data_IF_889525114091
#
_entry.id   IF_889525114091
#
_cell.length_a   1.000
_cell.length_b   1.000
_cell.length_c   1.000
_cell.angle_alpha   90.00
_cell.angle_beta   90.00
_cell.angle_gamma   90.00
#
_symmetry.space_group_name_H-M   'P 1'
#
loop_
_entity.id
_entity.type
_entity.pdbx_description
1 polymer ?
#
# COMPACT_ATOMS: atom_id res chain seq x y z
N UNK A 1 -4.07 10.62 -29.04
CA UNK A 1 -3.27 9.42 -29.27
C UNK A 1 -2.87 8.63 -28.00
N UNK A 2 -2.77 7.48 -27.58
CA UNK A 2 -2.16 7.03 -26.95
C UNK A 2 -1.08 6.49 -26.90
N UNK A 3 -0.36 7.06 -25.78
CA UNK A 3 1.46 6.85 -25.37
C UNK A 3 1.32 5.36 -25.51
N UNK A 4 2.65 4.75 -25.56
CA UNK A 4 3.14 3.49 -25.97
C UNK A 4 3.70 3.57 -24.50
N UNK A 5 2.95 2.55 -23.90
CA UNK A 5 3.84 2.23 -22.07
C UNK A 5 5.10 1.18 -22.04
N UNK A 6 5.65 1.80 -21.47
CA UNK A 6 7.61 1.40 -21.62
C UNK A 6 7.86 0.23 -20.83
N UNK A 7 7.27 0.49 -19.68
CA UNK A 7 7.25 -0.10 -18.41
C UNK A 7 6.21 0.25 -17.05
N UNK A 8 5.97 -0.51 -16.40
CA UNK A 8 5.10 -0.10 -15.07
C UNK A 8 6.22 -0.44 -14.02
N UNK A 9 6.35 0.56 -12.73
CA UNK A 9 7.14 0.40 -11.95
C UNK A 9 6.07 0.62 -10.28
N UNK A 10 6.09 -0.14 -9.36
CA UNK A 10 5.33 -0.16 -8.23
C UNK A 10 6.32 -0.61 -7.06
N UNK A 11 5.56 0.76 -6.71
CA UNK A 11 6.49 1.42 -5.18
C UNK A 11 5.54 1.37 -3.72
N UNK A 12 5.98 0.98 -3.00
CA UNK A 12 5.74 1.61 -1.98
C UNK A 12 6.45 3.03 -1.14
N UNK A 13 5.49 3.90 -0.93
CA UNK A 13 5.65 5.00 -0.42
C UNK A 13 5.07 5.71 0.68
N UNK A 14 5.82 6.26 1.64
CA UNK A 14 4.67 7.14 2.90
C UNK A 14 4.33 8.18 2.26
N UNK A 15 2.63 7.98 2.90
CA UNK A 15 1.87 9.19 2.35
C UNK A 15 2.69 10.99 2.40
N UNK A 16 2.67 11.43 1.84
CA UNK A 16 3.38 13.09 1.96
C UNK A 16 5.12 12.74 1.96
N UNK A 17 5.29 11.90 2.08
CA UNK A 17 6.58 12.14 2.51
C UNK A 17 7.77 11.17 1.31
N UNK A 18 7.01 11.19 0.37
CA UNK A 18 8.31 11.35 -1.09
C UNK A 18 9.39 11.58 -0.88
N UNK A 19 10.34 11.12 -1.37
CA UNK A 19 11.40 12.02 -1.64
C UNK A 19 12.54 11.23 -2.57
N UNK A 20 13.34 11.84 -2.94
CA UNK A 20 14.32 11.52 -3.99
C UNK A 20 15.59 10.20 -3.45
N UNK A 21 15.20 9.55 -1.93
CA UNK A 21 16.20 8.73 -0.97
C UNK A 21 15.14 7.48 -2.03
N UNK A 22 16.03 6.28 -1.79
CA UNK A 22 15.52 5.05 -1.86
C UNK A 22 14.43 4.76 -1.21
N UNK A 23 13.53 4.08 -1.76
CA UNK A 23 13.32 2.98 -3.09
C UNK A 23 13.09 4.09 -4.70
N UNK A 24 12.78 5.42 -4.13
CA UNK A 24 12.07 6.33 -5.30
C UNK A 24 13.33 6.86 -6.33
N UNK A 25 14.14 7.44 -6.19
CA UNK A 25 15.24 8.01 -6.69
C UNK A 25 15.57 6.88 -7.66
N UNK A 26 16.31 5.31 -7.23
CA UNK A 26 16.62 4.45 -8.06
C UNK A 26 16.22 3.69 -8.76
N UNK A 27 14.04 3.62 -8.48
CA UNK A 27 13.54 3.11 -9.16
C UNK A 27 13.17 4.11 -10.24
N UNK A 28 13.33 5.61 -10.15
CA UNK A 28 12.82 6.15 -11.67
C UNK A 28 14.18 6.96 -12.31
N UNK A 29 15.11 6.99 -11.75
CA UNK A 29 16.14 7.17 -12.48
C UNK A 29 16.27 6.18 -13.32
N UNK A 30 16.17 5.10 -13.30
CA UNK A 30 16.82 3.87 -14.29
C UNK A 30 15.66 4.01 -15.32
N UNK A 31 14.67 4.78 -15.48
CA UNK A 31 13.82 5.37 -16.54
C UNK A 31 13.83 6.56 -16.57
N UNK A 32 15.06 7.58 -16.31
CA UNK A 32 15.09 8.86 -17.22
C UNK A 32 13.97 9.49 -16.62
N UNK A 33 13.04 8.78 -15.54
CA UNK A 33 11.93 10.06 -14.80
C UNK A 33 12.03 11.65 -14.22
N UNK A 34 11.54 12.19 -14.33
CA UNK A 34 11.74 13.29 -13.07
C UNK A 34 11.65 12.96 -11.87
N UNK A 35 12.23 12.94 -10.96
CA UNK A 35 11.80 12.34 -9.71
C UNK A 35 11.23 13.31 -9.07
N UNK A 36 11.50 14.76 -8.88
CA UNK A 36 11.08 16.01 -8.08
C UNK A 36 9.62 15.89 -8.62
N UNK A 37 9.43 15.65 -9.69
CA UNK A 37 7.80 16.23 -10.03
C UNK A 37 7.10 14.92 -9.86
N UNK A 38 7.59 13.95 -9.45
CA UNK A 38 6.43 12.96 -8.83
C UNK A 38 6.37 12.93 -7.61
N UNK A 39 7.74 13.40 -6.72
CA UNK A 39 7.51 13.43 -5.48
C UNK A 39 6.39 14.67 -4.99
N UNK A 40 6.31 16.11 -5.85
CA UNK A 40 5.61 16.59 -5.71
C UNK A 40 4.45 16.36 -5.79
N UNK A 41 4.05 15.52 -6.57
CA UNK A 41 2.53 15.35 -7.24
C UNK A 41 2.16 14.32 -6.40
N UNK A 42 3.21 12.82 -5.87
CA UNK A 42 2.77 12.49 -4.84
C UNK A 42 2.05 12.62 -3.27
N UNK A 43 2.95 13.23 -3.21
CA UNK A 43 2.80 13.80 -1.99
C UNK A 43 1.60 14.98 -1.57
N UNK A 44 1.36 15.53 -2.89
CA UNK A 44 -0.27 16.65 -2.96
C UNK A 44 -0.97 15.26 -3.24
N UNK A 45 -0.99 14.69 -3.56
CA UNK A 45 -2.31 13.68 -3.56
C UNK A 45 -2.40 12.42 -2.16
N UNK A 46 -1.55 12.30 -1.50
CA UNK A 46 -1.53 11.39 -0.06
C UNK A 46 -1.44 12.58 1.06
N UNK A 47 -1.78 13.81 0.74
CA UNK A 47 -1.51 14.55 1.71
C UNK A 47 -2.69 14.42 3.13
N UNK A 48 -3.67 13.67 2.80
CA UNK A 48 -4.67 13.66 3.71
C UNK A 48 -4.90 12.37 4.63
N UNK A 49 -3.29 11.41 3.57
CA UNK A 49 -3.15 10.17 4.24
C UNK A 49 -1.96 10.21 4.43
N UNK A 50 -1.15 11.04 5.54
CA UNK A 50 -0.21 10.65 5.85
C UNK A 50 0.03 10.04 6.92
N UNK A 51 1.18 9.29 6.77
CA UNK A 51 1.68 8.54 7.73
C UNK A 51 1.18 7.47 7.53
N UNK A 52 0.75 6.61 6.22
CA UNK A 52 0.64 5.41 5.98
C UNK A 52 0.95 5.34 4.86
N UNK A 53 1.76 3.61 4.81
CA UNK A 53 2.63 3.30 3.04
C UNK A 53 1.16 3.24 2.25
N UNK A 54 1.18 3.77 0.82
CA UNK A 54 0.98 3.79 0.15
C UNK A 54 1.13 3.17 -0.91
N UNK A 55 0.90 2.11 -1.88
CA UNK A 55 1.34 1.21 -2.80
C UNK A 55 1.05 2.55 -4.39
N UNK A 56 1.84 2.53 -4.89
CA UNK A 56 1.91 3.41 -6.59
C UNK A 56 2.04 2.72 -7.29
N UNK A 57 1.33 2.54 -8.55
CA UNK A 57 2.17 2.25 -9.61
C UNK A 57 2.35 3.54 -10.61
N UNK A 58 3.48 3.49 -10.93
CA UNK A 58 3.80 4.08 -11.99
C UNK A 58 4.00 3.82 -13.46
N UNK A 59 3.06 4.29 -14.61
CA UNK A 59 3.28 3.53 -15.69
C UNK A 59 4.25 4.78 -16.42
N UNK A 60 5.54 4.38 -17.06
CA UNK A 60 6.28 4.83 -17.52
C UNK A 60 5.69 4.95 -18.97
N UNK A 61 5.97 5.89 -19.85
CA UNK A 61 5.60 6.01 -21.04
C UNK A 61 7.49 6.12 -22.39
N UNK A 62 7.02 5.75 -23.64
CA UNK A 62 8.48 6.30 -24.55
C UNK A 62 8.71 7.65 -24.63
N UNK A 63 7.95 8.54 -24.10
CA UNK A 63 8.02 9.89 -24.57
C UNK A 63 8.80 10.67 -22.85
N UNK A 64 9.09 9.26 -22.03
CA UNK A 64 9.85 9.88 -20.51
C UNK A 64 8.62 10.59 -20.21
N UNK A 65 7.42 10.62 -20.51
CA UNK A 65 6.70 10.74 -19.57
C UNK A 65 6.37 9.79 -18.59
N UNK A 66 5.24 10.10 -17.47
CA UNK A 66 4.92 9.31 -16.37
C UNK A 66 3.45 9.40 -16.32
N UNK A 67 2.59 7.95 -15.54
CA UNK A 67 1.38 8.34 -14.98
C UNK A 67 1.33 7.82 -13.83
N UNK A 68 0.61 7.72 -12.85
CA UNK A 68 0.86 7.21 -11.84
C UNK A 68 -0.78 7.36 -11.16
N UNK A 69 -1.20 5.64 -10.27
CA UNK A 69 -1.83 5.45 -9.62
C UNK A 69 -1.64 5.07 -8.08
N UNK A 70 -2.61 5.57 -7.05
CA UNK A 70 -2.56 5.42 -5.92
C UNK A 70 -3.25 4.69 -5.30
N UNK A 71 -3.14 3.33 -4.41
CA UNK A 71 -4.02 2.39 -4.25
C UNK A 71 -4.33 2.62 -2.75
N UNK A 72 -5.08 1.84 -2.11
CA UNK A 72 -5.26 1.37 -0.71
C UNK A 72 -4.17 1.49 -0.10
N UNK A 73 -4.13 1.43 1.09
CA UNK A 73 -2.62 1.30 1.97
C UNK A 73 -2.61 -0.19 2.41
N UNK A 74 -1.66 -1.08 2.05
CA UNK A 74 -1.02 -2.57 1.73
C UNK A 74 -1.83 -3.17 3.63
N UNK A 75 -2.80 -4.13 3.39
CA UNK A 75 -3.71 -5.05 4.47
C UNK A 75 -2.90 -4.86 5.87
N UNK A 76 -1.51 -5.40 5.95
CA UNK A 76 -1.03 -5.27 6.89
C UNK A 76 -0.61 -3.94 7.41
N UNK A 77 -0.06 -2.88 6.87
CA UNK A 77 -0.59 -1.60 7.28
C UNK A 77 -1.67 -1.07 8.13
N UNK A 78 -2.57 -1.36 7.17
CA UNK A 78 -4.07 -0.91 8.05
C UNK A 78 -4.41 -1.79 9.09
N UNK A 79 -3.75 -2.84 9.27
CA UNK A 79 -4.55 -3.83 10.57
C UNK A 79 -3.33 -3.44 11.88
N UNK A 80 -1.71 -3.11 11.32
CA UNK A 80 -0.84 -2.78 12.08
C UNK A 80 -1.42 -1.22 12.88
N UNK A 81 -1.93 -0.55 11.75
CA UNK A 81 -2.76 0.78 12.30
C UNK A 81 -3.84 0.43 13.45
N UNK A 82 -4.53 -0.41 12.99
CA UNK A 82 -5.92 -0.65 14.07
C UNK A 82 -6.09 -1.25 15.07
N UNK A 83 -4.65 -1.65 15.53
CA UNK A 83 -3.86 -2.37 16.76
C UNK A 83 -3.32 -1.68 17.33
N UNK A 84 -2.76 -0.09 16.49
CA UNK A 84 -1.57 0.53 16.96
C UNK A 84 -0.22 -0.06 17.44
N UNK A 85 -0.01 -1.21 16.35
CA UNK A 85 1.15 -1.98 16.13
C UNK A 85 2.02 -1.41 15.57
N UNK A 86 3.68 -1.83 16.13
CA UNK A 86 4.66 -1.02 15.07
C UNK A 86 5.05 -2.41 14.54
N UNK A 87 4.98 -3.32 14.38
CA UNK A 87 5.21 -4.22 13.84
C UNK A 87 3.75 -5.82 14.31
N UNK A 88 4.60 -6.94 13.22
CA UNK A 88 3.39 -7.93 13.36
C UNK A 88 4.58 -8.99 14.42
N UNK A 89 4.60 -10.25 14.42
CA UNK A 89 5.18 -11.35 15.59
C UNK A 89 6.23 -11.54 14.31
N UNK A 90 7.30 -11.78 15.06
CA UNK A 90 8.46 -11.91 14.58
C UNK A 90 8.51 -13.94 14.18
N UNK A 91 7.48 -14.54 14.67
CA UNK A 91 7.49 -15.86 14.67
C UNK A 91 5.87 -16.25 14.58
N UNK A 92 5.24 -15.73 13.60
CA UNK A 92 4.16 -15.67 13.38
C UNK A 92 3.78 -17.50 13.41
N UNK A 93 2.40 -17.75 14.18
CA UNK A 93 1.87 -19.47 14.19
C UNK A 93 2.30 -19.52 15.56
N UNK A 94 3.77 -19.06 16.05
CA UNK A 94 4.36 -19.52 17.43
C UNK A 94 4.30 -18.25 18.61
N UNK A 95 4.18 -17.22 18.24
CA UNK A 95 4.17 -16.38 19.54
C UNK A 95 2.97 -15.50 18.77
N UNK A 96 1.97 -14.58 19.68
CA UNK A 96 1.12 -13.81 19.37
C UNK A 96 1.59 -12.62 19.69
N UNK A 97 1.07 -11.62 18.03
CA UNK A 97 1.66 -10.06 18.40
C UNK A 97 0.17 -9.45 19.16
N UNK A 98 -0.92 -10.12 19.28
CA UNK A 98 -2.21 -9.28 19.30
C UNK A 98 -3.34 -10.09 18.91
N UNK A 99 -4.12 -9.75 19.31
CA UNK A 99 -5.53 -9.86 18.85
C UNK A 99 -6.54 -9.16 18.01
N UNK A 100 -7.06 -9.12 16.40
CA UNK A 100 -8.09 -8.63 15.96
C UNK A 100 -9.49 -8.94 16.07
N UNK A 101 -10.33 -7.86 16.09
CA UNK A 101 -11.24 -8.61 16.31
C UNK A 101 -12.24 -8.61 14.67
N UNK A 102 -13.01 -9.12 14.35
CA UNK A 102 -14.38 -9.38 13.28
C UNK A 102 -14.41 -7.75 13.01
N UNK A 103 -15.25 -6.94 13.80
CA UNK A 103 -15.30 -5.96 13.41
C UNK A 103 -14.37 -4.93 13.00
N UNK A 104 -13.23 -4.78 13.21
CA UNK A 104 -11.94 -4.67 13.00
C UNK A 104 -11.74 -4.85 11.34
N UNK A 105 -12.22 -6.20 11.30
CA UNK A 105 -11.61 -6.71 10.04
C UNK A 105 -12.33 -6.14 9.05
N UNK A 106 -13.75 -6.16 9.12
CA UNK A 106 -15.02 -5.61 8.51
C UNK A 106 -14.26 -4.31 8.26
N UNK A 107 -14.09 -3.61 8.91
CA UNK A 107 -13.31 -2.07 9.12
C UNK A 107 -12.40 -2.29 7.97
N UNK A 108 -11.43 -2.63 7.87
CA UNK A 108 -10.23 -2.73 6.89
C UNK A 108 -10.61 -3.46 5.32
N UNK A 109 -11.92 -4.75 5.66
CA UNK A 109 -12.37 -4.45 4.34
C UNK A 109 -13.02 -3.93 3.50
N UNK A 110 -14.04 -2.74 4.02
CA UNK A 110 -14.41 -1.54 3.86
C UNK A 110 -13.83 -0.80 2.76
N UNK A 111 -12.94 -0.31 3.81
CA UNK A 111 -11.78 0.44 3.44
C UNK A 111 -11.34 0.06 1.93
N UNK A 112 -10.61 -1.34 1.96
CA UNK A 112 -10.04 -1.72 0.97
C UNK A 112 -10.56 -2.93 -0.39
N UNK A 113 -11.83 -2.61 -0.15
CA UNK A 113 -12.93 -3.46 -0.85
C UNK A 113 -12.54 -2.56 -2.74
N UNK A 114 -12.14 -1.14 -2.68
CA UNK A 114 -12.10 -0.98 -4.07
C UNK A 114 -10.65 -1.83 -4.90
N UNK A 115 -9.82 -2.57 -4.01
CA UNK A 115 -8.22 -3.25 -4.61
C UNK A 115 -8.72 -4.71 -3.85
N UNK A 116 -9.90 -5.17 -3.42
CA UNK A 116 -9.69 -6.52 -3.48
C UNK A 116 -11.20 -7.48 -4.70
N UNK A 117 -10.34 -8.11 -5.25
CA UNK A 117 -10.74 -9.20 -6.16
C UNK A 117 -11.73 -10.14 -4.59
N UNK A 118 -12.73 -9.44 -4.23
CA UNK A 118 -13.32 -10.35 -3.90
C UNK A 118 -15.47 -9.97 -4.15
N UNK A 119 -15.84 -10.98 -3.64
CA UNK A 119 -17.20 -10.95 -4.00
C UNK A 119 -18.29 -10.59 -3.43
N UNK A 120 -18.17 -10.26 -2.20
CA UNK A 120 -19.06 -9.88 -0.75
C UNK A 120 -17.65 -9.44 0.45
N UNK A 121 -18.62 -8.48 1.47
CA UNK A 121 -17.57 -8.19 2.61
C UNK A 121 -16.98 -9.39 3.40
N UNK A 122 -17.95 -10.27 3.35
CA UNK A 122 -17.35 -11.51 4.46
C UNK A 122 -16.15 -12.54 3.39
N UNK A 123 -15.81 -12.41 2.19
CA UNK A 123 -15.04 -12.87 1.53
C UNK A 123 -13.97 -11.71 1.73
N UNK A 124 -13.72 -10.13 1.40
CA UNK A 124 -12.67 -9.80 2.14
C UNK A 124 -12.62 -9.27 3.72
N UNK A 125 -13.06 -10.02 4.53
CA UNK A 125 -13.22 -9.94 5.68
C UNK A 125 -12.00 -11.25 5.74
N UNK A 126 -12.53 -12.19 5.39
CA UNK A 126 -11.36 -13.65 5.15
C UNK A 126 -10.24 -13.05 4.74
N UNK A 127 -10.04 -12.54 3.58
CA UNK A 127 -8.37 -12.51 2.95
C UNK A 127 -7.99 -11.53 3.76
N UNK A 128 -8.59 -10.27 4.45
CA UNK A 128 -7.90 -9.90 5.78
C UNK A 128 -7.10 -10.81 6.50
N UNK A 129 -8.43 -11.60 7.28
CA UNK A 129 -8.21 -12.76 8.57
C UNK A 129 -6.44 -13.04 8.03
N UNK A 130 -6.47 -14.20 6.81
CA UNK A 130 -5.18 -14.70 6.57
C UNK A 130 -4.59 -13.73 6.63
N UNK A 131 -4.00 -12.53 6.04
CA UNK A 131 -2.80 -11.30 6.42
C UNK A 131 -3.10 -11.45 8.10
N UNK A 132 -3.61 -11.41 8.83
CA UNK A 132 -3.44 -10.80 10.42
C UNK A 132 -2.83 -12.37 10.68
N UNK A 133 -3.35 -13.48 10.60
CA UNK A 133 -2.42 -14.68 10.91
C UNK A 133 -1.46 -14.53 10.57
N UNK A 134 -0.95 -14.49 9.35
CA UNK A 134 0.19 -14.44 9.18
C UNK A 134 0.97 -13.23 9.41
N UNK A 135 0.22 -12.27 10.35
CA UNK A 135 1.69 -11.36 10.65
C UNK A 135 1.66 -12.05 12.04
N UNK A 136 0.65 -13.08 12.64
CA UNK A 136 0.83 -13.70 14.31
C UNK A 136 -0.43 -13.22 15.36
N UNK A 137 -1.41 -12.76 14.47
CA UNK A 137 -2.29 -12.07 15.17
C UNK A 137 -3.38 -13.21 14.99
N UNK A 138 -4.16 -13.28 16.50
CA UNK A 138 -5.35 -14.03 16.20
C UNK A 138 -6.45 -13.45 16.16
N UNK A 139 -7.26 -14.03 15.23
CA UNK A 139 -8.79 -13.21 14.78
C UNK A 139 -9.77 -13.74 15.63
N UNK A 140 -10.66 -12.92 16.74
CA UNK A 140 -11.27 -13.31 17.72
C UNK A 140 -12.98 -12.87 17.15
#
# INVERSE_FOLDING_TARGET
MAKKVMTQIKLQVKAGQANPAPPVGPALGQHGLNIMEFCNAFNERTKEQMGLVIPVVITVFKDRSFSFITKTPPASVLIKKALGLDAGSSEPGRISAGTIKRSQLREIAELKAEDLNSGSIEAAMLIIAGTARSMGLEVV
#
